data_IF_272485127601
#
_entry.id   IF_272485127601
#
_cell.length_a   1.000
_cell.length_b   1.000
_cell.length_c   1.000
_cell.angle_alpha   90.00
_cell.angle_beta   90.00
_cell.angle_gamma   90.00
#
_symmetry.space_group_name_H-M   'P 1'
#
loop_
_entity.id
_entity.type
_entity.pdbx_description
1 polymer ?
#
# COMPACT_ATOMS: atom_id res chain seq x y z
N UNK A 1 -20.44 -12.00 -1.91
CA UNK A 1 -20.87 -10.52 -1.76
C UNK A 1 -19.92 -9.65 -2.64
N UNK A 2 -20.42 -9.11 -4.32
CA UNK A 2 -19.89 -8.20 -4.78
C UNK A 2 -19.62 -7.10 -3.71
N UNK A 3 -18.89 -5.60 -3.92
CA UNK A 3 -18.97 -4.74 -3.91
C UNK A 3 -20.44 -4.05 -4.33
N UNK A 4 -21.03 -2.62 -3.91
CA UNK A 4 -21.81 -1.97 -4.33
C UNK A 4 -21.57 -0.92 -5.56
N UNK A 5 -22.28 -0.24 -5.74
CA UNK A 5 -21.79 0.85 -7.28
C UNK A 5 -21.19 1.67 -6.18
N UNK A 6 -21.92 2.49 -4.81
CA UNK A 6 -20.99 3.29 -4.02
C UNK A 6 -19.71 3.00 -3.33
N UNK A 7 -19.67 1.45 -2.93
CA UNK A 7 -17.95 1.13 -3.07
C UNK A 7 -17.25 0.62 -3.99
N UNK A 8 -17.76 0.73 -5.46
CA UNK A 8 -16.97 0.43 -6.25
C UNK A 8 -16.04 1.73 -6.56
N UNK A 9 -17.28 3.06 -6.45
CA UNK A 9 -17.37 4.14 -6.70
C UNK A 9 -15.96 4.77 -5.81
N UNK A 10 -16.16 4.53 -3.96
CA UNK A 10 -15.52 4.58 -3.51
C UNK A 10 -14.26 4.31 -3.60
N UNK A 11 -13.93 3.22 -3.91
CA UNK A 11 -12.54 2.34 -4.17
C UNK A 11 -11.98 2.90 -5.34
N UNK A 12 -12.83 3.77 -6.23
CA UNK A 12 -11.86 3.95 -7.28
C UNK A 12 -11.28 5.85 -6.92
N UNK A 13 -12.10 6.23 -6.57
CA UNK A 13 -11.81 7.61 -5.32
C UNK A 13 -10.43 7.81 -4.65
N UNK A 14 -10.30 6.36 -3.85
CA UNK A 14 -9.45 5.96 -3.40
C UNK A 14 -8.10 5.54 -4.41
N UNK A 15 -8.20 4.92 -5.12
CA UNK A 15 -7.42 4.63 -6.31
C UNK A 15 -6.70 6.03 -7.22
N UNK A 16 -7.94 7.06 -7.15
CA UNK A 16 -7.10 8.38 -7.83
C UNK A 16 -6.70 8.97 -7.08
N UNK A 17 -6.63 8.86 -6.18
CA UNK A 17 -5.83 9.98 -4.59
C UNK A 17 -4.17 9.39 -4.17
N UNK A 18 -4.62 7.70 -4.06
CA UNK A 18 -3.13 7.10 -4.28
C UNK A 18 -2.23 7.79 -4.86
N UNK A 19 -2.65 7.10 -6.38
CA UNK A 19 -1.87 7.72 -7.65
C UNK A 19 -1.37 9.04 -7.49
N UNK A 20 -2.15 9.97 -7.26
CA UNK A 20 -1.92 11.55 -7.26
C UNK A 20 -0.97 12.05 -5.93
N UNK A 21 -0.62 11.27 -5.14
CA UNK A 21 0.04 11.21 -3.72
C UNK A 21 1.53 10.41 -4.38
N UNK A 22 1.38 9.35 -4.78
CA UNK A 22 2.61 8.68 -5.63
C UNK A 22 3.07 9.65 -6.61
N UNK A 23 2.56 10.73 -7.59
CA UNK A 23 3.06 10.98 -8.22
C UNK A 23 3.63 12.41 -7.91
N UNK A 24 2.80 13.27 -7.09
CA UNK A 24 3.88 14.19 -6.52
C UNK A 24 4.85 13.78 -5.52
N UNK A 25 5.12 12.68 -4.99
CA UNK A 25 6.29 12.45 -4.05
C UNK A 25 7.48 12.00 -5.23
N UNK A 26 7.10 11.51 -6.69
CA UNK A 26 8.35 11.22 -7.31
C UNK A 26 8.55 12.68 -8.27
N UNK A 27 7.69 13.08 -8.11
CA UNK A 27 7.68 14.74 -8.77
C UNK A 27 8.78 15.30 -7.61
N UNK A 28 8.94 14.79 -6.68
CA UNK A 28 9.46 15.83 -5.64
C UNK A 28 10.84 14.89 -5.45
N UNK A 29 11.16 14.25 -6.36
CA UNK A 29 12.84 13.22 -5.77
C UNK A 29 12.51 12.19 -5.10
N UNK A 30 11.21 11.81 -4.55
CA UNK A 30 11.64 10.68 -3.68
C UNK A 30 11.98 9.20 -4.32
N UNK A 31 13.02 8.58 -3.57
CA UNK A 31 13.81 7.95 -4.00
C UNK A 31 14.19 6.56 -3.13
N UNK A 32 13.63 6.92 -2.04
CA UNK A 32 13.91 6.14 -1.06
C UNK A 32 13.85 4.68 -1.01
N UNK A 33 14.81 3.55 -0.32
CA UNK A 33 14.82 1.71 -0.79
C UNK A 33 13.80 1.94 0.61
N UNK A 34 12.72 1.03 0.41
CA UNK A 34 11.20 0.87 1.45
C UNK A 34 10.15 -0.38 0.59
N UNK A 35 11.23 -1.31 0.72
CA UNK A 35 10.46 -2.45 0.91
C UNK A 35 9.46 -3.16 1.29
N UNK A 36 8.23 -3.68 0.79
CA UNK A 36 7.22 -3.64 1.39
C UNK A 36 7.41 -5.26 1.97
N UNK A 37 6.78 -5.65 3.13
CA UNK A 37 6.61 -7.41 3.48
C UNK A 37 4.96 -7.44 4.13
N UNK A 38 4.17 -8.34 3.23
CA UNK A 38 3.11 -8.44 3.27
C UNK A 38 2.93 -9.80 3.18
N UNK A 39 1.78 -10.54 4.77
CA UNK A 39 2.09 -12.01 4.68
C UNK A 39 3.14 -12.61 4.15
N UNK A 40 4.19 -12.36 4.77
CA UNK A 40 5.63 -13.46 4.76
C UNK A 40 6.30 -12.62 3.45
N UNK A 41 5.46 -12.35 2.07
CA UNK A 41 6.11 -11.85 0.58
C UNK A 41 6.59 -11.03 0.80
N UNK A 42 7.98 -10.79 0.79
CA UNK A 42 8.85 -9.31 0.17
C UNK A 42 8.89 -8.62 -1.54
N UNK A 43 8.22 -7.56 -1.37
CA UNK A 43 8.68 -6.41 -2.41
C UNK A 43 9.77 -7.40 -3.20
N UNK A 44 11.21 -7.61 -2.70
CA UNK A 44 12.41 -8.13 -3.50
C UNK A 44 12.35 -9.28 -4.02
N UNK A 45 11.55 -10.15 -3.65
CA UNK A 45 11.19 -11.36 -4.41
C UNK A 45 11.32 -11.22 -5.55
N UNK A 46 10.09 -10.40 -6.12
CA UNK A 46 10.30 -10.20 -7.89
C UNK A 46 10.89 -9.20 -8.48
N UNK A 47 12.22 -8.06 -7.59
CA UNK A 47 12.99 -6.91 -7.68
C UNK A 47 14.30 -7.11 -8.40
N UNK A 48 13.83 -7.03 -9.71
CA UNK A 48 15.53 -7.22 -10.80
C UNK A 48 16.51 -6.36 -9.97
N UNK A 49 16.40 -5.17 -8.76
CA UNK A 49 16.91 -4.37 -8.82
C UNK A 49 17.51 -4.50 -7.09
N UNK A 50 17.77 -5.60 -6.88
CA UNK A 50 17.96 -6.27 -5.51
C UNK A 50 19.45 -5.93 -5.55
N UNK A 51 20.41 -5.86 -6.11
CA UNK A 51 21.95 -6.07 -6.54
C UNK A 51 22.49 -4.64 -6.59
N UNK A 52 21.21 -3.65 -6.66
CA UNK A 52 21.54 -1.93 -6.70
C UNK A 52 21.49 -1.34 -5.44
N UNK A 53 20.03 -1.38 -4.76
CA UNK A 53 19.65 -1.42 -3.68
C UNK A 53 19.99 -1.33 -2.43
N UNK A 54 20.91 -1.99 -2.56
CA UNK A 54 22.00 -2.16 -1.01
C UNK A 54 21.10 -2.36 0.31
N UNK A 55 19.98 -3.06 -0.27
CA UNK A 55 19.13 -3.54 0.92
C UNK A 55 19.47 -4.42 2.34
N UNK A 56 19.96 -4.31 2.86
CA UNK A 56 20.37 -5.27 3.96
C UNK A 56 19.86 -5.16 5.40
N UNK A 57 18.90 -6.08 5.84
CA UNK A 57 18.26 -6.39 7.12
C UNK A 57 19.34 -6.78 8.22
N UNK A 58 20.88 -7.18 7.79
CA UNK A 58 21.62 -6.80 8.51
C UNK A 58 22.62 -5.49 8.86
N UNK A 59 22.48 -4.83 7.95
CA UNK A 59 23.03 -3.39 8.34
C UNK A 59 21.71 -2.73 8.69
N UNK A 60 20.38 -2.58 8.79
CA UNK A 60 19.47 -2.62 10.15
C UNK A 60 18.54 -2.18 9.23
N UNK A 61 18.65 -1.85 7.88
CA UNK A 61 17.52 -1.53 6.98
C UNK A 61 16.33 -2.52 7.81
N UNK A 62 14.96 -2.12 7.56
CA UNK A 62 13.56 -2.97 7.73
C UNK A 62 12.81 -2.59 6.51
N UNK A 63 11.82 -3.88 6.54
CA UNK A 63 10.34 -3.72 5.73
C UNK A 63 9.36 -2.74 6.26
N UNK A 64 9.30 -2.14 5.41
CA UNK A 64 7.30 -1.63 5.52
C UNK A 64 6.50 -2.70 5.46
N UNK A 65 5.84 -3.03 6.60
CA UNK A 65 4.87 -3.59 6.80
C UNK A 65 3.32 -3.51 7.09
N UNK A 66 2.43 -3.01 5.87
CA UNK A 66 1.39 -2.31 5.92
C UNK A 66 0.77 -3.23 6.22
N UNK A 67 -0.70 -2.70 7.32
CA UNK A 67 -1.45 -3.63 8.28
C UNK A 67 -2.53 -4.33 6.92
N UNK A 68 -3.28 -5.07 7.08
CA UNK A 68 -4.27 -6.00 6.70
C UNK A 68 -5.45 -5.00 7.09
N UNK A 69 -6.35 -5.20 5.75
CA UNK A 69 -7.54 -4.15 6.17
C UNK A 69 -8.62 -5.26 5.47
N UNK A 70 -9.61 -5.62 6.48
CA UNK A 70 -10.71 -5.93 6.06
C UNK A 70 -11.56 -4.98 4.77
N UNK A 71 -12.78 -6.06 4.66
CA UNK A 71 -13.22 -5.02 3.53
C UNK A 71 -14.52 -3.96 4.07
N UNK A 72 -14.93 -4.62 5.71
CA UNK A 72 -15.82 -3.49 6.15
C UNK A 72 -15.07 -2.53 6.99
N UNK A 73 -13.97 -2.88 7.25
CA UNK A 73 -12.91 -1.38 8.07
C UNK A 73 -12.49 -0.61 6.30
N UNK A 74 -12.19 -1.23 5.54
CA UNK A 74 -12.19 -0.26 4.11
C UNK A 74 -13.21 0.61 3.61
N UNK A 75 -14.21 -0.25 3.59
CA UNK A 75 -15.64 0.76 2.97
C UNK A 75 -16.37 0.96 4.90
N UNK A 76 -15.56 1.44 5.94
CA UNK A 76 -16.71 1.58 7.23
C UNK A 76 -17.90 0.90 7.85
N UNK A 77 -18.01 -0.18 6.48
CA UNK A 77 -19.85 -1.32 7.06
C UNK A 77 -19.57 -1.40 8.31
N UNK A 78 -18.78 -1.16 9.54
CA UNK A 78 -18.80 -1.24 10.56
C UNK A 78 -19.19 0.08 11.56
N UNK A 79 -19.54 0.64 10.64
CA UNK A 79 -19.85 2.22 11.29
C UNK A 79 -21.14 2.59 10.87
N UNK A 80 -22.09 1.90 9.45
CA UNK A 80 -22.96 1.81 8.74
C UNK A 80 -24.03 1.69 9.98
N UNK A 81 -24.91 2.07 10.49
CA UNK A 81 -26.25 2.07 11.66
C UNK A 81 -26.23 2.49 13.12
N UNK A 82 -24.84 3.00 13.47
CA UNK A 82 -25.06 4.10 14.60
C UNK A 82 -25.57 5.55 14.43
N UNK A 83 -26.62 5.59 13.99
CA UNK A 83 -27.36 6.87 13.90
C UNK A 83 -28.37 6.64 14.22
#
# INVERSE_FOLDING_TARGET
NLADEDEMQETLEFAKKIAGKTLRAIMRGRIEVSPTEYHGKTACKYCPYISICCFDTTAGCRYRRPRAVTADKFFGRENKGKN
#
